data_IF_417829833617
#
_entry.id   IF_417829833617
#
_cell.length_a   1.000
_cell.length_b   1.000
_cell.length_c   1.000
_cell.angle_alpha   90.00
_cell.angle_beta   90.00
_cell.angle_gamma   90.00
#
_symmetry.space_group_name_H-M   'P 1'
#
loop_
_entity.id
_entity.type
_entity.pdbx_description
1 polymer ?
#
# COMPACT_ATOMS: atom_id res chain seq x y z
N UNK A 1 15.38 -23.14 2.85
CA UNK A 1 15.80 -22.37 1.76
C UNK A 1 15.27 -21.44 1.29
N UNK A 2 15.09 -20.16 0.73
CA UNK A 2 14.04 -19.14 0.40
C UNK A 2 13.96 -18.95 -0.88
N UNK A 3 13.28 -18.48 -1.59
CA UNK A 3 13.53 -18.13 -3.05
C UNK A 3 12.94 -16.73 -3.11
N UNK A 4 13.80 -15.92 -3.87
CA UNK A 4 13.91 -14.44 -3.73
C UNK A 4 14.37 -13.75 -6.05
N UNK A 5 13.59 -12.89 -5.57
CA UNK A 5 13.52 -12.27 -6.86
C UNK A 5 15.34 -11.58 -7.16
N UNK A 6 15.79 -11.53 -8.42
CA UNK A 6 16.99 -10.79 -8.46
C UNK A 6 16.54 -9.22 -8.86
N UNK A 7 15.19 -9.29 -9.74
CA UNK A 7 14.91 -8.43 -10.24
C UNK A 7 13.83 -9.01 -11.41
N UNK A 8 12.12 -8.51 -11.30
CA UNK A 8 11.88 -8.57 -11.74
C UNK A 8 11.49 -7.52 -13.07
N UNK A 9 11.24 -7.79 -14.28
CA UNK A 9 11.37 -7.03 -15.30
C UNK A 9 9.62 -6.47 -15.27
N UNK A 10 9.11 -5.72 -15.41
CA UNK A 10 7.88 -4.97 -15.85
C UNK A 10 6.66 -6.21 -16.13
N UNK A 11 5.54 -6.74 -15.00
CA UNK A 11 4.92 -7.18 -15.03
C UNK A 11 3.58 -7.12 -15.67
N UNK A 12 2.66 -7.76 -16.50
CA UNK A 12 1.71 -7.39 -16.65
C UNK A 12 0.56 -8.26 -15.89
N UNK A 13 -0.99 -7.67 -15.96
CA UNK A 13 -2.01 -7.86 -15.78
C UNK A 13 -2.32 -9.00 -15.69
N UNK A 14 -2.02 -10.15 -15.15
CA UNK A 14 -2.44 -11.48 -15.48
C UNK A 14 -3.25 -12.65 -14.50
N UNK A 15 -3.99 -13.20 -14.64
CA UNK A 15 -4.65 -13.94 -13.88
C UNK A 15 -3.86 -15.65 -13.97
N UNK A 16 -3.00 -15.80 -14.39
CA UNK A 16 -1.83 -16.75 -14.59
C UNK A 16 -0.87 -16.73 -13.36
N UNK A 17 -0.58 -17.40 -12.82
CA UNK A 17 0.19 -17.63 -11.04
C UNK A 17 1.70 -17.68 -11.79
N UNK A 18 2.28 -16.54 -11.04
CA UNK A 18 3.76 -16.51 -11.26
C UNK A 18 4.31 -17.98 -10.70
N UNK A 19 3.55 -18.22 -9.74
CA UNK A 19 4.14 -19.55 -8.91
C UNK A 19 2.70 -20.13 -8.67
N UNK A 20 2.84 -21.24 -9.05
CA UNK A 20 1.55 -22.60 -9.28
C UNK A 20 1.87 -24.02 -8.23
N UNK A 21 1.10 -23.81 -7.19
CA UNK A 21 1.66 -25.66 -6.91
C UNK A 21 2.46 -25.82 -5.81
N UNK A 22 3.39 -24.44 -5.30
CA UNK A 22 4.83 -24.88 -4.84
C UNK A 22 4.35 -25.33 -3.34
N UNK A 23 6.07 -25.73 -3.14
CA UNK A 23 5.88 -26.56 -1.63
C UNK A 23 7.07 -25.92 -1.51
N UNK A 24 7.45 -25.04 0.02
CA UNK A 24 8.18 -24.09 0.85
C UNK A 24 8.59 -24.86 1.83
N UNK A 25 9.54 -25.59 2.22
CA UNK A 25 9.90 -26.10 3.12
C UNK A 25 11.11 -24.90 4.35
N UNK A 26 11.01 -25.05 5.22
CA UNK A 26 11.72 -24.44 6.11
C UNK A 26 12.34 -25.42 7.25
N UNK A 27 12.65 -25.26 8.88
CA UNK A 27 13.89 -26.14 9.49
C UNK A 27 13.16 -27.08 9.95
N UNK A 28 13.37 -28.24 9.90
CA UNK A 28 12.72 -29.09 10.23
C UNK A 28 13.24 -29.09 11.72
N UNK A 29 14.30 -28.49 12.44
CA UNK A 29 14.83 -28.64 13.88
C UNK A 29 14.31 -27.58 14.45
N UNK A 30 13.93 -26.47 13.53
CA UNK A 30 13.22 -25.14 13.89
C UNK A 30 14.61 -23.94 13.90
N UNK A 31 15.38 -24.44 13.54
CA UNK A 31 16.43 -23.69 13.30
C UNK A 31 17.16 -22.12 12.32
N UNK A 32 15.59 -22.28 11.64
CA UNK A 32 15.56 -21.34 10.37
C UNK A 32 15.21 -19.96 10.65
N UNK A 33 16.39 -19.51 11.65
CA UNK A 33 16.24 -18.31 12.10
C UNK A 33 16.07 -16.89 10.69
N UNK A 34 15.29 -15.85 10.71
CA UNK A 34 15.53 -14.94 9.71
C UNK A 34 15.21 -15.49 8.49
N UNK A 35 14.82 -16.68 7.93
CA UNK A 35 14.50 -17.34 6.76
C UNK A 35 13.37 -16.97 6.15
N UNK A 36 12.96 -16.30 5.01
CA UNK A 36 11.85 -16.60 4.12
C UNK A 36 11.56 -17.43 3.25
N UNK A 37 10.52 -18.14 2.84
CA UNK A 37 10.16 -18.77 1.95
C UNK A 37 10.17 -18.81 1.12
N UNK A 38 9.05 -17.55 0.04
CA UNK A 38 8.95 -16.51 -0.40
C UNK A 38 9.07 -15.44 -0.16
N UNK A 39 9.45 -14.29 -1.44
CA UNK A 39 9.62 -12.65 -1.21
C UNK A 39 8.76 -12.47 -2.67
N UNK A 40 8.20 -11.40 -2.23
CA UNK A 40 7.69 -10.81 -3.29
C UNK A 40 8.74 -9.87 -3.95
N UNK A 41 8.28 -9.76 -5.19
CA UNK A 41 9.22 -9.02 -6.45
C UNK A 41 9.11 -7.37 -5.99
N UNK A 42 9.75 -6.36 -6.57
CA UNK A 42 9.62 -5.15 -6.48
C UNK A 42 8.89 -4.56 -7.64
N UNK A 43 7.59 -5.53 -7.80
CA UNK A 43 6.76 -5.12 -8.72
C UNK A 43 5.65 -5.12 -8.68
N UNK A 44 4.69 -4.57 -9.67
CA UNK A 44 3.32 -4.83 -8.97
C UNK A 44 2.73 -6.29 -9.74
N UNK A 45 1.63 -6.35 -9.58
CA UNK A 45 0.73 -7.87 -10.20
C UNK A 45 1.16 -9.14 -10.15
N UNK A 46 2.05 -9.14 -9.06
CA UNK A 46 2.55 -10.59 -9.00
C UNK A 46 1.76 -11.65 -8.29
N UNK A 47 1.34 -13.03 -8.62
CA UNK A 47 0.58 -13.81 -8.49
C UNK A 47 1.48 -15.06 -7.86
N UNK A 48 0.63 -15.77 -6.56
CA UNK A 48 1.29 -16.86 -6.47
C UNK A 48 -0.22 -17.56 -5.95
N UNK A 49 0.08 -18.48 -6.23
CA UNK A 49 -1.69 -19.49 -5.99
C UNK A 49 -1.32 -21.36 -5.70
N UNK A 50 -1.62 -21.70 -4.71
CA UNK A 50 -1.72 -23.24 -4.41
C UNK A 50 -0.55 -23.28 -3.48
N UNK A 51 0.48 -22.33 -2.84
CA UNK A 51 1.87 -22.53 -2.15
C UNK A 51 1.05 -22.83 -0.66
N UNK A 52 2.43 -24.28 -0.58
CA UNK A 52 2.52 -24.64 0.83
C UNK A 52 3.48 -24.46 1.44
N UNK A 53 3.52 -23.89 2.71
CA UNK A 53 4.71 -23.42 3.72
C UNK A 53 4.66 -24.43 4.62
N UNK A 54 5.66 -24.93 5.46
CA UNK A 54 5.94 -26.18 6.28
C UNK A 54 7.50 -25.86 7.00
N UNK A 55 6.94 -25.95 8.29
CA UNK A 55 7.91 -25.45 8.96
C UNK A 55 9.02 -24.16 8.99
N UNK A 56 8.36 -23.03 9.03
CA UNK A 56 8.59 -21.97 9.38
C UNK A 56 8.24 -21.22 10.54
N UNK A 57 9.16 -21.53 11.55
CA UNK A 57 8.92 -21.23 13.07
C UNK A 57 10.00 -20.36 13.50
N UNK A 58 10.00 -19.74 14.99
CA UNK A 58 11.10 -18.52 15.48
C UNK A 58 11.01 -17.34 14.45
N UNK A 59 11.49 -17.01 14.53
CA UNK A 59 12.19 -15.47 13.50
C UNK A 59 12.06 -16.19 11.98
N UNK A 60 11.40 -16.99 10.97
CA UNK A 60 11.44 -17.35 10.08
C UNK A 60 10.31 -16.55 9.82
N UNK A 61 9.69 -16.58 8.22
CA UNK A 61 8.51 -16.58 8.03
C UNK A 61 7.70 -17.12 6.80
N UNK A 62 6.46 -17.64 6.08
CA UNK A 62 6.41 -18.52 5.32
C UNK A 62 6.41 -16.65 4.10
N UNK A 63 6.04 -15.95 4.11
CA UNK A 63 5.64 -14.86 3.49
C UNK A 63 6.68 -13.64 3.58
N UNK A 64 7.28 -12.77 2.57
CA UNK A 64 8.12 -11.37 2.87
C UNK A 64 7.51 -10.62 1.32
N UNK A 65 7.42 -9.55 1.60
CA UNK A 65 7.22 -8.37 0.26
C UNK A 65 8.55 -7.86 0.41
N UNK A 66 8.88 -7.32 -0.83
CA UNK A 66 9.77 -6.49 -1.31
C UNK A 66 11.13 -6.58 -1.21
N UNK A 67 11.74 -7.64 -2.09
CA UNK A 67 12.94 -8.12 -2.01
C UNK A 67 13.81 -7.19 -2.68
N UNK A 68 14.90 -7.23 -1.96
CA UNK A 68 16.02 -5.92 -2.17
C UNK A 68 15.52 -4.56 -2.46
N UNK A 69 14.03 -3.90 -1.58
CA UNK A 69 13.70 -2.54 -1.91
C UNK A 69 14.87 -1.62 -1.65
N UNK A 70 15.33 -2.10 0.07
CA UNK A 70 16.29 -1.28 0.27
C UNK A 70 17.91 -1.14 0.28
N UNK A 71 17.68 -2.00 -1.43
CA UNK A 71 19.37 -1.87 -1.88
C UNK A 71 19.62 -0.83 -2.79
N UNK A 72 21.02 0.04 -2.25
CA UNK A 72 21.29 1.32 -3.02
C UNK A 72 21.10 0.83 -4.53
N UNK A 73 21.44 -0.32 -5.27
CA UNK A 73 21.66 -0.62 -6.47
C UNK A 73 20.31 -1.04 -7.24
N UNK A 74 19.35 -1.79 -6.83
CA UNK A 74 18.34 -2.06 -7.05
C UNK A 74 16.92 -1.18 -6.12
N UNK A 75 16.82 -0.07 -6.00
CA UNK A 75 16.30 0.90 -4.91
C UNK A 75 14.24 1.07 -5.54
N UNK A 76 13.93 -0.02 -5.06
CA UNK A 76 12.23 0.15 -5.77
C UNK A 76 11.58 0.42 -4.15
N UNK A 77 10.81 1.38 -3.69
CA UNK A 77 10.15 1.30 -2.75
C UNK A 77 8.99 1.26 -2.49
N UNK A 78 8.04 0.74 -3.98
CA UNK A 78 6.67 1.11 -3.82
C UNK A 78 6.23 0.16 -2.92
N UNK A 79 4.93 0.25 -2.71
CA UNK A 79 3.74 -0.57 -1.88
C UNK A 79 3.18 -1.45 -2.78
N UNK A 80 3.47 -2.25 -3.85
CA UNK A 80 3.12 -3.04 -4.75
C UNK A 80 2.12 -3.85 -4.16
N UNK A 81 1.46 -4.35 -4.50
CA UNK A 81 -0.16 -5.54 -4.94
C UNK A 81 0.48 -6.20 -5.27
N UNK A 82 1.14 -7.38 -4.13
CA UNK A 82 0.87 -8.68 -4.26
C UNK A 82 -0.52 -9.92 -4.35
N UNK A 83 -0.67 -10.72 -4.99
CA UNK A 83 -2.15 -11.71 -4.70
C UNK A 83 -1.83 -13.22 -4.43
N UNK A 84 -2.74 -13.12 -3.98
CA UNK A 84 -2.34 -14.70 -3.80
C UNK A 84 -3.65 -15.61 -3.42
N UNK A 85 -3.88 -16.81 -3.39
CA UNK A 85 -4.83 -17.93 -3.34
C UNK A 85 -4.39 -19.10 -2.78
N UNK A 86 -5.22 -19.98 -2.28
CA UNK A 86 -5.28 -21.59 -1.84
C UNK A 86 -3.65 -21.69 -1.08
N UNK A 87 -3.31 -20.92 -0.13
CA UNK A 87 -2.19 -20.74 0.62
C UNK A 87 -2.32 -21.90 1.71
N UNK A 88 -1.68 -22.69 1.78
CA UNK A 88 -1.58 -23.65 3.17
C UNK A 88 -0.52 -23.38 4.20
N UNK A 89 -0.43 -23.48 6.00
CA UNK A 89 0.66 -23.06 6.12
C UNK A 89 0.51 -24.58 7.93
N UNK A 90 1.60 -24.76 7.63
CA UNK A 90 1.59 -26.42 8.12
C UNK A 90 2.86 -25.98 9.16
N UNK A 91 2.66 -25.76 10.21
CA UNK A 91 3.45 -25.11 11.63
C UNK A 91 4.48 -24.60 11.30
N UNK A 92 3.49 -22.83 11.09
CA UNK A 92 4.22 -21.45 10.62
C UNK A 92 4.20 -20.61 11.54
N UNK A 93 4.80 -20.16 12.45
CA UNK A 93 4.73 -18.84 13.40
C UNK A 93 4.61 -17.54 13.03
N UNK A 94 4.66 -17.53 11.62
CA UNK A 94 4.58 -15.94 10.99
C UNK A 94 4.40 -16.47 9.61
N UNK A 95 3.15 -15.95 9.02
CA UNK A 95 2.58 -16.02 7.63
C UNK A 95 3.21 -15.24 6.36
N UNK A 96 3.07 -13.49 7.04
CA UNK A 96 3.53 -12.67 6.77
C UNK A 96 4.48 -11.61 7.66
N UNK A 97 6.09 -11.56 6.78
CA UNK A 97 6.61 -10.59 7.39
C UNK A 97 7.03 -9.01 6.47
N UNK A 98 6.70 -7.88 7.31
CA UNK A 98 7.18 -6.93 6.96
C UNK A 98 8.62 -6.46 6.59
N UNK A 99 9.25 -5.60 5.45
CA UNK A 99 10.77 -5.75 5.05
C UNK A 99 10.64 -3.89 5.00
N UNK A 100 11.04 -3.31 5.34
CA UNK A 100 11.20 -1.69 4.74
C UNK A 100 11.17 -1.93 3.22
N UNK A 101 11.26 -1.44 2.58
CA UNK A 101 9.91 0.22 3.20
C UNK A 101 8.82 -0.11 4.05
N UNK A 102 8.34 -0.92 4.19
CA UNK A 102 6.88 -1.64 5.05
C UNK A 102 5.47 -0.67 4.50
N UNK A 103 5.40 -1.15 2.52
CA UNK A 103 4.44 -0.37 2.08
C UNK A 103 4.01 -1.56 1.36
N UNK A 104 3.70 -2.87 0.92
CA UNK A 104 3.16 -3.30 0.31
C UNK A 104 1.96 -3.50 0.93
N UNK A 105 1.06 -4.19 -0.31
CA UNK A 105 0.06 -4.64 0.07
C UNK A 105 -0.77 -6.25 -0.53
N UNK A 106 -0.94 -6.89 0.13
CA UNK A 106 -1.18 -8.50 0.22
C UNK A 106 -2.60 -8.63 0.28
N UNK A 107 -3.27 -8.85 -0.93
CA UNK A 107 -4.18 -9.14 -1.50
C UNK A 107 -4.66 -10.78 -1.54
N UNK A 108 -5.24 -11.18 -0.83
CA UNK A 108 -5.79 -12.69 -0.57
C UNK A 108 -7.13 -12.57 -1.40
N UNK A 109 -7.10 -13.59 -2.11
CA UNK A 109 -8.34 -13.92 -3.34
C UNK A 109 -8.98 -14.33 -2.82
N UNK A 110 -8.54 -15.87 -2.01
CA UNK A 110 -9.96 -16.99 -1.32
C UNK A 110 -10.16 -17.32 -0.08
N UNK A 111 -9.11 -15.95 0.74
CA UNK A 111 -9.68 -16.29 2.58
C UNK A 111 -8.51 -16.95 3.15
N UNK A 112 -7.54 -17.90 2.20
CA UNK A 112 -6.34 -18.65 2.80
C UNK A 112 -5.54 -18.39 3.55
N UNK A 113 -5.51 -16.71 3.31
CA UNK A 113 -4.60 -15.79 4.37
C UNK A 113 -4.89 -15.59 5.39
N UNK A 114 -6.14 -14.62 4.98
CA UNK A 114 -6.67 -13.66 5.96
C UNK A 114 -8.20 -14.09 6.63
N UNK A 115 -8.19 -15.07 6.15
CA UNK A 115 -9.57 -16.03 6.81
C UNK A 115 -10.85 -15.21 5.88
N UNK A 116 -10.72 -14.35 5.19
CA UNK A 116 -12.00 -14.00 4.50
C UNK A 116 -11.99 -13.54 2.94
N UNK A 117 -12.49 -14.29 2.10
CA UNK A 117 -12.28 -14.00 0.44
C UNK A 117 -12.17 -12.41 0.43
N UNK A 118 -11.32 -11.92 -0.44
CA UNK A 118 -10.72 -10.60 -0.71
C UNK A 118 -10.27 -9.75 -0.02
N UNK A 119 -9.70 -10.28 1.19
CA UNK A 119 -9.07 -10.03 2.19
C UNK A 119 -8.11 -9.15 1.52
N UNK A 120 -7.27 -7.92 2.61
CA UNK A 120 -5.59 -7.89 2.84
C UNK A 120 -4.89 -7.64 3.90
N UNK A 121 -3.29 -7.89 3.53
CA UNK A 121 -2.58 -8.04 4.81
C UNK A 121 -1.74 -7.23 4.34
N UNK A 122 -1.71 -5.56 5.60
CA UNK A 122 -0.98 -4.54 4.97
C UNK A 122 0.16 -4.47 5.89
N UNK A 123 1.18 -3.57 6.37
CA UNK A 123 2.13 -2.72 7.15
C UNK A 123 0.52 -2.39 7.86
N UNK A 124 1.59 -1.49 9.89
CA UNK A 124 0.12 -1.08 10.05
C UNK A 124 0.70 0.41 10.02
N UNK A 125 -0.94 1.26 10.00
CA UNK A 125 -0.54 1.97 9.77
C UNK A 125 -1.95 2.83 10.70
N UNK A 126 -2.15 3.75 11.55
CA UNK A 126 -3.09 3.92 12.89
C UNK A 126 -4.18 4.28 11.73
N UNK A 127 -3.93 5.54 10.72
CA UNK A 127 -4.81 5.91 10.14
C UNK A 127 -5.74 4.68 8.86
N UNK A 128 -5.54 3.46 9.43
CA UNK A 128 -5.93 2.19 7.86
C UNK A 128 -7.18 1.41 9.54
N UNK A 129 -6.62 1.65 10.56
CA UNK A 129 -7.69 0.72 11.36
C UNK A 129 -9.20 1.32 11.40
N UNK A 130 -9.96 0.86 10.10
CA UNK A 130 -11.13 1.22 10.31
C UNK A 130 -11.46 0.08 11.00
N UNK A 131 -13.50 0.19 10.81
CA UNK A 131 -13.87 -1.18 11.84
C UNK A 131 -13.96 -2.55 10.84
N UNK A 132 -13.58 -2.49 9.49
CA UNK A 132 -13.45 -3.81 8.78
C UNK A 132 -11.54 -4.26 8.76
N UNK A 133 -10.89 -3.60 9.58
CA UNK A 133 -9.37 -3.34 9.42
C UNK A 133 -8.84 -3.52 10.98
N UNK A 134 -8.36 -4.88 11.40
CA UNK A 134 -7.72 -4.83 12.70
C UNK A 134 -6.21 -5.29 12.80
N UNK A 135 -5.54 -4.65 13.56
CA UNK A 135 -3.83 -4.35 13.89
C UNK A 135 -3.83 -6.26 14.24
N UNK A 136 -2.82 -7.03 13.49
CA UNK A 136 -2.88 -8.67 13.81
C UNK A 136 -1.34 -8.14 15.20
N UNK A 137 -1.50 -9.78 15.50
CA UNK A 137 -0.11 -9.94 16.39
C UNK A 137 1.06 -10.53 15.43
N UNK A 138 2.05 -10.88 16.24
CA UNK A 138 3.26 -11.60 15.75
C UNK A 138 3.12 -12.65 14.36
N UNK A 139 2.17 -13.15 14.18
CA UNK A 139 1.62 -13.92 13.04
C UNK A 139 1.71 -13.30 11.73
N UNK A 140 1.25 -11.71 11.88
CA UNK A 140 1.22 -11.50 10.44
C UNK A 140 2.22 -9.97 10.88
N UNK A 141 3.23 -9.84 12.02
CA UNK A 141 4.14 -9.16 12.32
C UNK A 141 3.69 -7.60 12.28
N UNK A 142 2.95 -8.19 13.37
CA UNK A 142 1.75 -6.78 13.93
C UNK A 142 1.41 -5.58 12.50
N UNK A 143 0.90 -6.56 11.39
CA UNK A 143 0.55 -5.79 10.27
C UNK A 143 -1.46 -5.38 10.45
N UNK A 144 -1.74 -5.03 9.35
CA UNK A 144 -3.34 -4.97 9.58
C UNK A 144 -3.85 -5.72 8.80
N UNK A 145 -4.67 -6.73 8.99
CA UNK A 145 -5.85 -7.16 8.23
C UNK A 145 -7.50 -6.33 7.90
N UNK A 146 -7.61 -6.66 6.32
CA UNK A 146 -8.76 -5.72 6.31
C UNK A 146 -10.01 -7.13 5.44
N UNK A 147 -11.16 -6.78 5.79
CA UNK A 147 -11.59 -7.55 4.66
C UNK A 147 -12.44 -6.57 3.64
N UNK A 148 -13.05 -7.06 2.69
CA UNK A 148 -13.01 -6.85 1.07
C UNK A 148 -13.78 -5.20 1.64
N UNK A 149 -14.53 -4.76 2.21
CA UNK A 149 -15.30 -3.31 2.25
C UNK A 149 -13.99 -2.81 2.61
N UNK A 150 -12.64 -2.83 2.86
CA UNK A 150 -12.12 -1.64 3.47
C UNK A 150 -10.63 -1.89 2.61
N UNK A 151 -10.47 -2.11 1.19
CA UNK A 151 -9.43 -2.73 0.59
C UNK A 151 -8.42 -1.37 0.57
N UNK A 152 -7.18 -1.43 0.87
CA UNK A 152 -6.06 -0.70 0.81
C UNK A 152 -5.58 -0.20 -0.67
N UNK A 153 -5.26 0.76 -1.10
CA UNK A 153 -4.57 1.19 -2.38
C UNK A 153 -3.30 1.75 -2.00
N UNK A 154 -2.68 1.47 -3.40
CA UNK A 154 -1.48 2.36 -3.48
C UNK A 154 -1.53 3.66 -3.61
N UNK A 155 -1.51 4.51 -2.88
CA UNK A 155 -1.14 5.79 -3.17
C UNK A 155 0.52 6.57 -3.15
N UNK A 156 0.55 7.52 -4.35
CA UNK A 156 1.29 7.94 -4.54
C UNK A 156 1.38 9.41 -4.28
N UNK A 157 1.93 10.04 -3.63
CA UNK A 157 1.91 12.31 -3.50
C UNK A 157 3.73 12.03 -3.93
N UNK A 158 3.92 12.87 -4.87
CA UNK A 158 4.79 13.18 -5.60
C UNK A 158 4.71 14.24 -6.74
N UNK A 159 5.89 14.21 -7.46
CA UNK A 159 5.75 16.01 -8.20
C UNK A 159 5.43 17.43 -7.75
N UNK A 160 6.11 17.28 -5.77
CA UNK A 160 6.63 18.39 -4.93
C UNK A 160 6.95 19.24 -5.13
N UNK A 161 6.43 20.84 -4.95
CA UNK A 161 7.55 21.95 -4.84
C UNK A 161 6.55 22.37 -3.37
N UNK A 162 7.45 23.47 -3.02
CA UNK A 162 8.67 23.88 -3.15
C UNK A 162 9.48 22.69 -2.79
N UNK A 163 10.41 22.27 -2.87
CA UNK A 163 12.10 22.15 -2.46
C UNK A 163 12.36 22.05 -0.86
N UNK A 164 11.71 23.06 -0.12
CA UNK A 164 11.37 22.80 1.56
C UNK A 164 10.75 21.88 1.79
N UNK A 165 9.63 20.79 1.08
CA UNK A 165 9.23 20.03 1.57
C UNK A 165 10.06 18.66 0.86
N UNK A 166 11.17 18.68 0.83
CA UNK A 166 12.43 17.48 0.75
C UNK A 166 12.91 16.90 1.45
N UNK A 167 12.76 16.05 1.97
CA UNK A 167 12.92 14.76 3.11
C UNK A 167 11.99 15.18 4.16
N UNK A 168 11.04 15.99 3.94
CA UNK A 168 10.16 16.35 5.01
C UNK A 168 9.19 14.92 5.14
N UNK A 169 8.49 14.44 6.72
CA UNK A 169 7.52 13.55 6.57
C UNK A 169 6.18 13.80 6.90
N UNK A 170 5.65 13.45 6.31
CA UNK A 170 4.10 13.26 5.23
C UNK A 170 2.97 12.73 6.60
N UNK A 171 2.37 13.79 7.19
CA UNK A 171 1.50 13.43 8.26
C UNK A 171 0.16 12.83 7.61
N UNK A 172 -0.23 11.84 8.02
CA UNK A 172 -1.76 11.20 7.52
C UNK A 172 -2.48 10.73 8.52
N UNK A 173 -3.57 11.95 8.77
CA UNK A 173 -5.07 11.64 9.49
C UNK A 173 -6.13 11.01 8.96
N UNK A 174 -6.50 10.64 9.54
CA UNK A 174 -8.52 10.09 9.00
C UNK A 174 -8.78 9.68 10.43
N UNK A 175 -10.29 9.19 10.85
CA UNK A 175 -11.27 8.88 11.94
C UNK A 175 -10.37 7.57 12.56
N UNK A 176 -10.01 6.94 12.09
CA UNK A 176 -9.31 5.59 12.65
C UNK A 176 -7.84 5.98 13.47
N UNK A 177 -6.82 6.95 13.04
CA UNK A 177 -5.84 7.56 13.42
C UNK A 177 -4.77 8.32 12.77
N UNK A 178 -3.54 8.82 13.37
CA UNK A 178 -3.12 8.81 12.54
C UNK A 178 -1.38 8.65 12.33
N UNK A 179 -0.55 8.70 11.19
CA UNK A 179 0.78 7.85 11.69
C UNK A 179 1.67 9.16 10.17
N UNK A 180 2.96 8.65 10.30
CA UNK A 180 3.70 9.83 9.71
C UNK A 180 4.79 8.84 8.39
N UNK A 181 4.76 9.10 7.60
CA UNK A 181 5.35 8.49 6.11
C UNK A 181 6.50 8.95 6.19
N UNK A 182 7.57 8.29 5.49
CA UNK A 182 8.92 9.33 5.30
C UNK A 182 9.03 9.25 3.47
N UNK A 183 9.42 10.16 3.10
CA UNK A 183 9.77 10.65 1.79
C UNK A 183 10.72 9.34 0.97
N UNK A 184 10.30 9.08 -0.07
CA UNK A 184 11.68 8.15 -1.06
C UNK A 184 12.73 8.89 -1.73
N UNK A 185 13.51 9.42 -2.41
CA UNK A 185 14.46 9.61 -2.72
C UNK A 185 14.53 9.17 -4.26
N UNK A 186 14.60 7.32 -4.51
CA UNK A 186 14.92 7.15 -5.48
C UNK A 186 13.90 6.42 -6.61
N UNK A 187 12.80 5.98 -6.24
CA UNK A 187 11.46 5.52 -7.34
C UNK A 187 10.91 6.95 -8.16
N UNK A 188 10.43 7.55 -7.21
CA UNK A 188 8.94 8.73 -8.01
C UNK A 188 9.41 10.01 -7.27
N UNK A 189 10.56 10.25 -6.25
CA UNK A 189 10.36 11.33 -5.46
C UNK A 189 9.47 12.24 -4.83
N UNK A 190 9.43 11.54 -3.71
CA UNK A 190 8.01 11.52 -2.59
C UNK A 190 7.54 11.00 -1.50
N UNK A 191 6.38 10.72 -1.60
CA UNK A 191 5.59 9.50 -0.75
C UNK A 191 5.30 8.62 -1.31
N UNK A 192 4.76 7.07 -0.63
CA UNK A 192 3.67 6.46 -0.92
C UNK A 192 3.46 5.57 0.67
N UNK A 193 2.15 5.46 0.34
CA UNK A 193 1.29 4.55 1.16
C UNK A 193 0.66 3.63 0.75
N UNK A 194 0.00 2.61 1.37
CA UNK A 194 -1.62 2.09 1.29
C UNK A 194 -2.44 2.83 2.39
N UNK A 195 -3.38 3.13 1.16
CA UNK A 195 -4.07 3.94 1.93
C UNK A 195 -5.94 3.12 1.26
N UNK A 196 -6.73 2.56 2.50
CA UNK A 196 -8.06 2.33 2.32
C UNK A 196 -8.99 2.87 1.65
N UNK A 197 -9.69 2.39 0.31
CA UNK A 197 -10.66 2.81 -0.53
C UNK A 197 -11.69 3.87 0.25
N UNK A 198 -12.62 4.32 -0.20
CA UNK A 198 -13.84 4.97 0.59
C UNK A 198 -13.84 5.50 1.57
N UNK A 199 -12.93 6.48 1.81
CA UNK A 199 -12.47 7.02 3.36
C UNK A 199 -11.81 8.12 3.22
N UNK A 200 -12.06 9.32 3.68
CA UNK A 200 -11.58 10.59 3.66
C UNK A 200 -10.21 10.72 4.79
N UNK A 201 -9.52 11.66 4.16
CA UNK A 201 -8.09 11.48 4.81
C UNK A 201 -7.20 12.56 4.47
N UNK A 202 -6.78 13.34 6.09
CA UNK A 202 -6.22 15.27 5.96
C UNK A 202 -4.92 14.65 6.03
N UNK A 203 -4.25 15.04 5.04
CA UNK A 203 -2.58 15.09 4.48
C UNK A 203 -2.00 16.18 4.69
N UNK A 204 -0.79 16.25 5.18
CA UNK A 204 0.50 17.76 5.35
C UNK A 204 1.75 17.07 5.44
N UNK A 205 2.47 18.20 6.09
CA UNK A 205 4.04 17.85 6.48
C UNK A 205 4.06 18.50 7.69
N UNK A 206 5.01 17.79 8.77
CA UNK A 206 5.44 18.33 9.57
C UNK A 206 6.35 19.54 10.01
N UNK A 207 5.59 20.57 8.76
CA UNK A 207 6.34 21.81 8.54
C UNK A 207 5.96 22.93 8.49
N UNK A 208 5.99 24.07 8.67
CA UNK A 208 5.08 25.29 8.01
C UNK A 208 4.80 25.99 6.84
N UNK A 209 5.37 24.77 5.79
CA UNK A 209 5.88 24.83 4.43
C UNK A 209 4.50 24.65 3.51
N UNK A 210 4.11 25.38 2.60
CA UNK A 210 2.65 25.07 1.91
C UNK A 210 3.03 24.62 0.80
N UNK A 211 2.18 23.56 0.22
CA UNK A 211 2.32 23.12 -0.91
C UNK A 211 1.84 24.07 -2.43
N UNK A 212 3.21 23.71 -3.44
CA UNK A 212 2.27 25.19 -4.41
C UNK A 212 2.13 23.79 -5.58
N UNK A 213 3.15 22.73 -5.88
CA UNK A 213 2.13 21.13 -6.62
C UNK A 213 2.71 20.53 -5.87
N UNK A 214 1.38 19.52 -5.97
CA UNK A 214 1.39 17.76 -5.55
C UNK A 214 1.05 17.46 -6.82
N UNK A 215 1.08 16.16 -7.13
CA UNK A 215 0.71 15.43 -8.21
C UNK A 215 -0.23 13.87 -6.69
N UNK A 216 -1.14 13.54 -7.01
CA UNK A 216 -1.64 12.16 -6.94
C UNK A 216 -1.74 11.11 -7.73
N UNK A 217 -1.07 9.92 -7.49
CA UNK A 217 -1.26 8.82 -8.25
C UNK A 217 -2.33 7.53 -7.62
N UNK A 218 -3.04 7.03 -7.99
CA UNK A 218 -4.21 6.54 -6.88
C UNK A 218 -3.87 5.24 -7.90
N UNK A 219 -3.13 4.00 -7.37
CA UNK A 219 -3.39 2.72 -7.61
C UNK A 219 -2.86 2.51 -9.42
N UNK A 220 -2.56 1.09 -10.05
CA UNK A 220 -2.71 1.13 -11.06
C UNK A 220 -4.27 0.58 -11.69
N UNK A 221 -4.56 1.39 -12.83
CA UNK A 221 -5.84 0.95 -13.55
C UNK A 221 -5.93 -0.40 -13.40
N UNK A 222 -5.22 -1.42 -13.84
CA UNK A 222 -5.87 -2.79 -13.59
C UNK A 222 -6.70 -3.20 -12.35
N UNK A 223 -5.73 -2.30 -11.38
CA UNK A 223 -6.16 -3.22 -9.81
C UNK A 223 -7.50 -1.98 -9.23
N UNK A 224 -7.86 -0.76 -10.10
CA UNK A 224 -9.21 -0.23 -9.60
C UNK A 224 -10.35 -0.68 -10.69
N UNK A 225 -9.94 -0.94 -11.86
CA UNK A 225 -10.90 -1.83 -13.01
C UNK A 225 -11.20 -3.13 -12.29
N UNK A 226 -10.36 -3.42 -12.49
CA UNK A 226 -10.73 -5.17 -11.72
C UNK A 226 -11.79 -5.31 -10.74
N UNK A 227 -11.61 -4.53 -9.51
CA UNK A 227 -12.25 -4.49 -7.77
C UNK A 227 -13.40 -4.59 -8.41
N UNK A 228 -14.29 -3.73 -9.33
CA UNK A 228 -15.88 -3.22 -9.37
C UNK A 228 -16.29 -3.12 -8.51
N UNK A 229 -15.22 -2.59 -7.56
CA UNK A 229 -15.79 -1.64 -6.68
C UNK A 229 -15.87 -0.26 -6.82
N UNK A 230 -17.28 0.20 -6.20
CA UNK A 230 -17.27 1.96 -6.80
C UNK A 230 -16.59 2.98 -5.74
N UNK A 231 -15.31 2.70 -5.98
CA UNK A 231 -14.12 2.99 -4.83
C UNK A 231 -13.96 4.77 -5.39
N UNK A 232 -13.39 5.47 -4.13
CA UNK A 232 -13.45 7.12 -4.14
C UNK A 232 -12.16 7.27 -3.32
N UNK A 233 -11.57 8.13 -3.37
CA UNK A 233 -10.83 9.01 -1.81
C UNK A 233 -11.03 10.03 -1.87
N UNK A 234 -10.87 10.28 -0.64
CA UNK A 234 -11.32 11.59 -0.44
C UNK A 234 -9.85 12.40 0.56
N UNK A 235 -9.62 13.52 0.08
CA UNK A 235 -8.12 14.31 0.26
C UNK A 235 -8.27 15.62 0.92
N UNK A 236 -7.62 16.10 2.06
CA UNK A 236 -7.60 17.27 2.24
C UNK A 236 -6.24 17.71 2.93
N UNK A 237 -5.58 18.91 1.92
CA UNK A 237 -4.37 19.21 2.47
C UNK A 237 -4.60 20.66 2.99
N UNK A 238 -3.89 21.10 4.08
CA UNK A 238 -3.77 22.38 4.91
C UNK A 238 -3.10 23.03 4.11
N UNK A 239 -3.37 24.23 3.78
CA UNK A 239 -2.28 25.35 3.50
C UNK A 239 -2.50 26.53 4.69
N UNK A 240 -1.28 27.52 4.90
CA UNK A 240 -1.37 28.78 5.32
C UNK A 240 -1.81 29.75 4.12
N UNK A 241 -1.27 29.75 3.41
CA UNK A 241 -1.49 31.08 2.44
C UNK A 241 -2.12 30.77 1.05
N UNK A 242 -3.65 31.04 0.69
CA UNK A 242 -4.27 30.94 -0.36
C UNK A 242 -4.83 31.92 -1.46
N UNK A 243 -3.13 32.84 -1.53
CA UNK A 243 -3.08 33.90 -2.82
C UNK A 243 -3.03 33.81 -3.81
N UNK A 244 -3.37 32.31 -3.98
CA UNK A 244 -3.31 31.90 -5.44
C UNK A 244 -4.43 30.34 -5.16
N UNK A 245 -5.30 30.59 -6.74
CA UNK A 245 -6.39 29.15 -6.12
C UNK A 245 -5.67 28.06 -7.30
N UNK A 246 -5.73 26.83 -6.21
CA UNK A 246 -4.75 25.79 -6.92
C UNK A 246 -5.86 25.33 -7.68
N UNK A 247 -5.38 25.10 -9.31
CA UNK A 247 -5.26 24.28 -10.45
C UNK A 247 -5.25 22.96 -10.11
N UNK A 248 -7.01 22.24 -10.43
CA UNK A 248 -6.92 21.09 -10.03
C UNK A 248 -6.95 20.54 -11.65
N UNK A 249 -5.90 19.63 -12.39
CA UNK A 249 -5.81 18.95 -13.31
C UNK A 249 -6.17 16.91 -13.08
N UNK A 250 -6.77 16.68 -14.13
CA UNK A 250 -6.63 15.31 -14.09
C UNK A 250 -6.18 15.00 -15.83
N UNK A 251 -5.05 13.87 -15.60
CA UNK A 251 -4.03 13.80 -16.88
C UNK A 251 -4.58 14.87 -18.09
N UNK A 252 -4.19 15.95 -17.32
CA UNK A 252 -3.72 17.39 -17.88
C UNK A 252 -4.89 18.22 -18.28
N UNK A 253 -5.84 17.74 -17.64
CA UNK A 253 -7.06 18.40 -17.97
C UNK A 253 -7.14 19.09 -16.55
N UNK A 254 -7.75 20.62 -16.91
CA UNK A 254 -8.22 21.19 -15.30
C UNK A 254 -9.92 20.59 -15.25
N UNK A 255 -10.00 20.45 -13.88
CA UNK A 255 -11.25 19.49 -13.46
C UNK A 255 -12.30 21.15 -12.77
N UNK A 256 -13.45 21.12 -12.81
CA UNK A 256 -14.61 22.20 -12.39
C UNK A 256 -14.50 21.77 -10.59
N UNK A 257 -14.01 23.24 -10.45
CA UNK A 257 -13.86 23.45 -9.04
C UNK A 257 -15.40 23.35 -8.49
N UNK A 258 -15.97 22.71 -7.29
CA UNK A 258 -17.26 22.78 -6.77
C UNK A 258 -17.60 24.62 -6.12
N UNK A 259 -18.20 25.06 -7.36
CA UNK A 259 -18.90 26.20 -7.24
C UNK A 259 -19.44 26.37 -5.37
N UNK A 260 -19.72 25.98 -4.43
CA UNK A 260 -19.90 26.04 -3.48
C UNK A 260 -19.06 25.29 -1.90
N UNK A 261 -19.67 25.50 -0.60
CA UNK A 261 -18.76 25.08 0.47
C UNK A 261 -19.26 23.60 0.80
N UNK A 262 -19.93 22.81 -0.11
CA UNK A 262 -19.79 21.01 0.23
C UNK A 262 -18.43 20.72 -0.22
N UNK A 263 -18.30 19.67 0.93
CA UNK A 263 -17.30 18.67 -0.27
C UNK A 263 -17.53 17.66 -0.61
N UNK A 264 -16.63 17.55 -2.04
CA UNK A 264 -17.08 16.84 -2.83
C UNK A 264 -17.31 15.21 -2.32
N UNK A 265 -18.34 14.77 -3.35
CA UNK A 265 -19.24 13.75 -2.87
C UNK A 265 -18.51 12.74 -4.00
N UNK A 266 -18.53 11.51 -3.43
CA UNK A 266 -18.28 10.31 -4.36
C UNK A 266 -19.19 10.17 -5.94
N UNK A 267 -19.99 10.37 -5.65
CA UNK A 267 -20.26 10.89 -7.29
C UNK A 267 -20.11 11.96 -8.23
N UNK A 268 -19.12 12.74 -7.76
CA UNK A 268 -18.33 13.81 -7.81
C UNK A 268 -17.86 13.34 -9.07
N UNK A 269 -17.17 14.25 -9.99
CA UNK A 269 -16.26 13.93 -11.21
C UNK A 269 -14.86 13.61 -10.53
N UNK A 270 -13.70 12.68 -10.95
CA UNK A 270 -13.09 12.45 -10.15
C UNK A 270 -12.10 13.92 -10.21
N UNK A 271 -10.89 14.32 -9.00
CA UNK A 271 -10.81 16.24 -9.17
C UNK A 271 -11.32 16.44 -8.98
N UNK A 272 -12.61 16.55 -8.56
CA UNK A 272 -13.87 17.47 -8.11
C UNK A 272 -13.18 17.96 -6.25
N UNK A 273 -12.73 19.04 -6.28
CA UNK A 273 -12.48 20.06 -5.17
C UNK A 273 -13.17 20.81 -4.43
N UNK A 274 -12.78 21.29 -3.55
CA UNK A 274 -12.95 22.77 -2.63
C UNK A 274 -12.31 23.26 -1.76
N UNK A 275 -12.56 24.68 -2.06
CA UNK A 275 -11.68 25.51 -1.31
C UNK A 275 -12.63 25.69 0.23
N UNK A 276 -12.24 25.73 1.04
CA UNK A 276 -12.79 25.28 2.48
C UNK A 276 -12.05 26.65 3.62
N UNK A 277 -12.50 27.91 3.21
CA UNK A 277 -11.46 29.26 3.90
C UNK A 277 -12.21 28.60 5.40
N UNK A 278 -11.84 28.42 6.37
CA UNK A 278 -12.29 28.02 7.65
C UNK A 278 -10.80 28.95 8.34
#
# INVERSE_FOLDING_TARGET
>A
VGTFWIKLEKEDFLWDPHYLNGLFVGSLDGSATGRIGLWGPQDEFYYGSGLTFVNYTGSASALAGCNNCASFEHKNQGGQTYRYDRLKFVNVDRRYRWMWPYKDIVWDLDGTLTGTPNGTVTPYYAFNEFPGCSKQGFLYDNGLICNASYFPRRLQVYGVEPEELDFQDMVITSTAGNDTIPMEDKEFYGWLVPIVHSQYYKMGWDSDTDFQEITLRYSEPELVNYSGWNEWLGASFTYIDYREHFLVTNDGREMPMSLGTNLPSPNDPIGSSVLDEK
#
